data_IF_035385080535
#
_entry.id   IF_035385080535
#
_cell.length_a   1.000
_cell.length_b   1.000
_cell.length_c   1.000
_cell.angle_alpha   90.00
_cell.angle_beta   90.00
_cell.angle_gamma   90.00
#
_symmetry.space_group_name_H-M   'P 1'
#
loop_
_entity.id
_entity.type
_entity.pdbx_description
1 polymer ?
#
# COMPACT_ATOMS: atom_id res chain seq x y z
N UNK A 1 -16.22 -17.21 -25.42
CA UNK A 1 -16.41 -16.19 -24.57
C UNK A 1 -15.24 -16.21 -23.89
N UNK A 2 -14.67 -15.29 -24.04
CA UNK A 2 -13.46 -14.10 -23.45
C UNK A 2 -13.90 -13.80 -22.51
N UNK A 3 -13.64 -14.15 -21.05
CA UNK A 3 -14.23 -13.32 -19.46
C UNK A 3 -13.50 -11.87 -19.87
N UNK A 4 -14.59 -10.76 -20.21
CA UNK A 4 -14.02 -9.50 -20.36
C UNK A 4 -13.20 -9.44 -18.65
N UNK A 5 -11.55 -9.05 -18.50
CA UNK A 5 -11.19 -8.81 -17.33
C UNK A 5 -11.27 -7.39 -16.97
N UNK A 6 -12.28 -7.67 -16.34
CA UNK A 6 -13.08 -6.28 -15.92
C UNK A 6 -12.22 -6.02 -14.53
N UNK A 7 -11.16 -5.60 -14.64
CA UNK A 7 -9.73 -4.94 -13.84
C UNK A 7 -10.46 -3.62 -13.18
N UNK A 8 -11.50 -3.82 -11.72
CA UNK A 8 -11.65 -1.96 -11.15
C UNK A 8 -10.60 -1.28 -11.71
N UNK A 9 -10.86 -0.01 -12.03
CA UNK A 9 -10.07 1.23 -12.63
C UNK A 9 -9.20 1.35 -11.37
N UNK A 10 -9.68 1.52 -10.31
CA UNK A 10 -8.93 2.22 -8.88
C UNK A 10 -8.11 0.63 -8.57
N UNK A 11 -7.96 -0.36 -9.16
CA UNK A 11 -6.77 -1.21 -8.59
C UNK A 11 -5.68 -0.95 -9.48
N UNK A 12 -6.09 0.02 -10.56
CA UNK A 12 -4.51 -0.36 -11.41
C UNK A 12 -3.63 0.26 -10.63
N UNK A 13 -3.03 1.20 -9.98
CA UNK A 13 -2.11 1.71 -9.63
C UNK A 13 -1.27 0.89 -8.34
N UNK A 14 -1.88 -0.16 -7.78
CA UNK A 14 -1.63 -0.66 -6.89
C UNK A 14 -1.30 -1.97 -7.22
N UNK A 15 -1.95 -2.17 -8.24
CA UNK A 15 -1.57 -3.34 -9.34
C UNK A 15 -0.07 -3.18 -9.77
N UNK A 16 0.05 -1.92 -10.61
CA UNK A 16 1.18 -1.76 -11.51
C UNK A 16 2.36 -1.36 -10.02
N UNK A 17 2.19 -1.19 -8.82
CA UNK A 17 3.15 -1.06 -8.16
C UNK A 17 3.85 -2.65 -7.55
N UNK A 18 2.87 -3.39 -7.40
CA UNK A 18 3.23 -5.01 -7.01
C UNK A 18 3.58 -5.41 -8.15
N UNK A 19 3.27 -5.33 -9.34
CA UNK A 19 3.64 -5.91 -10.46
C UNK A 19 5.11 -5.67 -10.50
N UNK A 20 5.48 -4.40 -10.60
CA UNK A 20 7.12 -3.84 -10.69
C UNK A 20 7.82 -4.83 -9.64
N UNK A 21 7.11 -5.19 -8.43
CA UNK A 21 7.78 -5.88 -7.03
C UNK A 21 8.63 -7.02 -7.73
N UNK A 22 7.40 -7.83 -8.37
CA UNK A 22 7.62 -8.62 -8.98
C UNK A 22 8.38 -9.25 -9.82
N UNK A 23 8.52 -8.35 -10.67
CA UNK A 23 9.65 -7.54 -11.98
C UNK A 23 10.97 -7.84 -11.27
N UNK A 24 11.21 -7.29 -10.30
CA UNK A 24 12.55 -6.97 -9.40
C UNK A 24 12.98 -8.66 -8.42
N UNK A 25 12.00 -8.80 -8.02
CA UNK A 25 12.29 -9.94 -7.12
C UNK A 25 12.28 -11.32 -8.49
N UNK A 26 11.63 -11.41 -9.16
CA UNK A 26 12.83 -12.57 -10.70
C UNK A 26 13.94 -11.95 -10.66
N UNK A 27 14.26 -11.35 -10.43
CA UNK A 27 15.94 -10.83 -10.66
C UNK A 27 17.14 -11.33 -10.11
N UNK A 28 16.26 -11.37 -8.81
CA UNK A 28 17.25 -12.51 -8.14
C UNK A 28 19.01 -11.74 -6.97
N UNK A 29 18.79 -10.56 -7.39
CA UNK A 29 20.13 -9.65 -6.50
C UNK A 29 19.37 -8.77 -5.79
N UNK A 30 20.47 -8.72 -4.88
CA UNK A 30 20.53 -7.88 -3.58
C UNK A 30 19.61 -6.46 -3.69
N UNK A 31 19.95 -5.50 -4.94
CA UNK A 31 19.72 -4.87 -5.40
C UNK A 31 17.77 -4.75 -5.13
N UNK A 32 17.96 -5.92 -6.49
CA UNK A 32 16.02 -6.02 -6.51
C UNK A 32 15.62 -6.21 -5.99
N UNK A 33 15.99 -7.04 -4.78
CA UNK A 33 15.15 -7.57 -3.40
C UNK A 33 15.16 -6.26 -2.60
N UNK A 34 15.64 -5.19 -2.64
CA UNK A 34 15.37 -3.91 -1.95
C UNK A 34 14.65 -3.25 -2.85
N UNK A 35 14.33 -3.40 -4.15
CA UNK A 35 13.45 -2.34 -4.22
C UNK A 35 12.13 -3.42 -4.85
N UNK A 36 12.14 -4.71 -4.76
CA UNK A 36 10.64 -5.00 -4.54
C UNK A 36 10.10 -5.22 -3.25
N UNK A 37 10.82 -4.66 -2.23
CA UNK A 37 10.37 -4.42 -0.82
C UNK A 37 9.62 -2.84 -0.96
N UNK A 38 10.59 -2.13 -1.48
CA UNK A 38 9.99 -0.72 -1.42
C UNK A 38 9.05 -0.48 -2.10
N UNK A 39 8.73 -1.16 -3.86
CA UNK A 39 7.92 -1.19 -4.39
C UNK A 39 6.28 -2.27 -3.75
N UNK A 40 6.53 -3.63 -2.90
CA UNK A 40 5.67 -3.71 -2.47
C UNK A 40 4.91 -2.85 -1.06
N UNK A 41 5.51 -2.25 -0.51
CA UNK A 41 5.55 -1.25 0.77
C UNK A 41 4.49 -0.14 0.07
N UNK A 42 4.98 0.28 -0.87
CA UNK A 42 4.34 1.57 -1.47
C UNK A 42 2.88 1.29 -2.11
N UNK A 43 3.20 -0.03 -2.72
CA UNK A 43 1.64 -0.72 -3.21
C UNK A 43 0.64 -0.49 -2.34
N UNK A 44 0.98 -1.27 -0.75
CA UNK A 44 0.08 -1.19 0.74
C UNK A 44 -0.71 -0.06 1.00
N UNK A 45 0.48 1.15 0.61
CA UNK A 45 0.52 2.50 1.55
C UNK A 45 -0.75 2.93 -0.44
N UNK A 46 -0.33 3.02 -0.85
CA UNK A 46 -1.62 3.40 -2.25
C UNK A 46 -2.85 2.27 -2.36
N UNK A 47 -2.77 1.48 -1.95
CA UNK A 47 -3.88 0.68 -1.76
C UNK A 47 -5.03 1.56 -0.74
N UNK A 48 -4.24 1.21 0.17
CA UNK A 48 -5.05 2.19 1.72
C UNK A 48 -5.58 3.54 1.04
N UNK A 49 -4.52 4.38 0.43
CA UNK A 49 -5.15 5.66 0.21
C UNK A 49 -5.91 5.37 -0.62
N UNK A 50 -6.26 4.67 -1.31
CA UNK A 50 -7.02 4.17 -2.71
C UNK A 50 -8.53 4.21 -2.20
N UNK A 51 -8.62 3.00 -1.17
CA UNK A 51 -9.51 2.67 -0.77
C UNK A 51 -10.16 3.16 0.37
N UNK A 52 -9.74 4.28 1.30
CA UNK A 52 -9.89 5.34 1.92
C UNK A 52 -10.66 6.33 0.95
N UNK A 53 -10.19 6.32 0.31
CA UNK A 53 -10.36 7.84 -1.60
C UNK A 53 -11.74 7.26 -2.29
N UNK A 54 -12.49 5.97 -2.20
CA UNK A 54 -13.00 5.17 -2.63
C UNK A 54 -14.66 6.30 -2.13
N UNK A 55 -15.53 6.47 -3.09
CA UNK A 55 -16.92 6.77 -3.10
C UNK A 55 -17.70 5.88 -2.16
N UNK A 56 -18.25 6.18 -1.28
CA UNK A 56 -19.44 5.43 -0.64
C UNK A 56 -20.33 4.16 -1.45
N UNK A 57 -20.67 4.31 -2.83
CA UNK A 57 -21.39 3.70 -3.71
C UNK A 57 -20.14 2.15 -3.56
N UNK A 58 -18.70 2.60 -3.99
CA UNK A 58 -18.32 1.80 -4.34
C UNK A 58 -17.44 0.77 -2.80
N UNK A 59 -17.13 1.45 -1.82
CA UNK A 59 -16.58 1.40 -0.40
C UNK A 59 -18.06 0.65 0.19
N UNK A 60 -18.75 0.36 0.19
CA UNK A 60 -20.06 0.30 0.59
C UNK A 60 -20.37 0.78 2.16
N UNK A 61 -19.12 2.03 2.39
CA UNK A 61 -19.22 2.18 3.81
C UNK A 61 -19.08 4.01 3.85
N UNK A 62 -19.54 4.61 4.53
CA UNK A 62 -18.87 6.18 4.95
C UNK A 62 -17.25 6.44 4.73
N UNK A 63 -16.82 6.99 4.09
CA UNK A 63 -15.40 7.38 4.18
C UNK A 63 -15.16 8.39 5.07
N UNK A 64 -13.70 8.69 5.26
CA UNK A 64 -13.00 9.82 6.15
C UNK A 64 -13.94 11.41 5.63
N UNK A 65 -14.16 12.32 6.09
CA UNK A 65 -13.97 13.59 5.38
C UNK A 65 -12.71 14.02 4.70
N UNK A 66 -12.53 14.49 3.61
CA UNK A 66 -11.74 14.96 2.70
C UNK A 66 -10.56 15.23 3.11
N UNK A 67 -10.53 16.31 4.19
CA UNK A 67 -9.61 17.01 5.21
C UNK A 67 -8.54 16.08 6.33
N UNK A 68 -9.65 14.85 6.70
CA UNK A 68 -8.94 13.90 7.64
C UNK A 68 -7.94 12.84 6.35
N UNK A 69 -8.91 12.62 5.40
CA UNK A 69 -7.70 11.76 4.27
C UNK A 69 -6.30 12.03 3.96
N UNK A 70 -6.62 14.00 3.69
CA UNK A 70 -5.34 14.67 3.56
C UNK A 70 -4.50 14.68 4.38
N UNK A 71 -4.56 14.52 5.60
CA UNK A 71 -3.81 14.56 7.17
C UNK A 71 -3.35 13.49 6.92
N UNK A 72 -4.26 12.05 7.34
CA UNK A 72 -3.71 10.90 6.86
C UNK A 72 -3.14 10.49 6.34
N UNK A 73 -2.84 10.87 4.77
CA UNK A 73 -2.09 10.40 3.93
C UNK A 73 -0.85 11.47 3.82
N UNK A 74 -0.62 11.73 4.59
CA UNK A 74 1.01 12.42 5.48
C UNK A 74 1.80 11.70 6.47
N UNK A 75 1.32 10.74 6.95
CA UNK A 75 1.84 9.84 7.66
C UNK A 75 1.11 8.11 7.68
N UNK A 76 1.87 7.61 7.57
CA UNK A 76 1.57 6.11 7.28
C UNK A 76 1.49 5.31 8.56
N UNK A 77 1.78 5.55 9.41
CA UNK A 77 1.22 5.25 10.97
C UNK A 77 -0.59 5.65 11.18
N UNK A 78 -0.41 7.48 11.00
CA UNK A 78 -1.97 7.70 10.54
C UNK A 78 -3.02 7.43 9.76
N UNK A 79 -2.26 6.62 8.98
CA UNK A 79 -3.13 5.97 7.38
C UNK A 79 -3.75 4.53 7.96
N UNK A 80 -2.93 3.84 8.65
CA UNK A 80 -3.24 3.00 9.04
C UNK A 80 -4.46 3.12 10.34
N UNK A 81 -4.13 3.86 11.37
CA UNK A 81 -5.25 4.09 12.21
C UNK A 81 -6.75 4.39 11.84
N UNK A 82 -6.37 5.14 10.47
CA UNK A 82 -7.57 5.23 9.62
C UNK A 82 -8.47 4.40 9.22
N UNK A 83 -7.27 3.91 8.72
CA UNK A 83 -7.92 2.14 8.00
C UNK A 83 -8.42 0.89 8.98
N UNK A 84 -8.07 1.07 10.06
CA UNK A 84 -8.28 0.36 10.99
C UNK A 84 -9.98 0.71 11.92
N UNK A 85 -9.99 2.01 11.77
CA UNK A 85 -11.07 2.43 12.03
C UNK A 85 -12.46 2.07 11.06
N UNK A 86 -12.15 2.52 10.31
CA UNK A 86 -12.88 2.72 9.29
C UNK A 86 -13.31 1.23 8.50
N UNK A 87 -12.36 0.25 8.73
CA UNK A 87 -12.55 -0.98 7.63
C UNK A 87 -11.78 -2.16 8.77
N UNK A 88 -11.54 -2.50 10.09
CA UNK A 88 -11.47 -3.42 11.28
C UNK A 88 -11.92 -4.62 10.63
N UNK A 89 -12.97 -4.93 10.41
CA UNK A 89 -14.03 -6.01 9.58
C UNK A 89 -13.67 -6.56 8.61
N UNK A 90 -12.64 -5.97 7.55
CA UNK A 90 -11.64 -6.49 6.34
C UNK A 90 -10.41 -6.67 6.91
N UNK A 91 -9.95 -6.24 8.01
CA UNK A 91 -8.95 -6.69 8.59
C UNK A 91 -8.30 -7.70 8.98
N UNK A 92 -9.42 -8.96 8.88
CA UNK A 92 -9.23 -10.01 9.56
C UNK A 92 -8.00 -11.21 9.09
N UNK A 93 -7.61 -11.49 9.97
CA UNK A 93 -6.06 -12.09 9.83
C UNK A 93 -4.89 -11.15 9.08
N UNK A 94 -4.96 -9.96 9.19
CA UNK A 94 -4.12 -8.92 8.41
C UNK A 94 -3.67 -8.39 10.37
N UNK A 95 -2.53 -8.45 10.74
CA UNK A 95 -2.14 -7.65 11.66
C UNK A 95 -1.27 -6.33 11.53
N UNK A 96 -1.44 -5.14 11.77
CA UNK A 96 -1.29 -4.02 11.22
C UNK A 96 0.19 -3.55 11.95
N UNK A 97 0.53 -4.02 13.10
CA UNK A 97 1.60 -4.08 13.39
C UNK A 97 2.67 -3.99 13.16
N UNK A 98 3.15 -5.61 12.49
CA UNK A 98 3.32 -6.23 11.59
C UNK A 98 3.65 -5.29 10.07
N UNK A 99 3.25 -4.72 9.61
CA UNK A 99 2.76 -3.80 8.37
C UNK A 99 3.50 -2.35 8.63
N UNK A 100 3.50 -2.42 9.64
CA UNK A 100 4.14 -0.65 10.54
C UNK A 100 5.73 -1.18 10.35
N UNK A 101 5.82 -2.65 11.23
CA UNK A 101 7.36 -2.39 11.22
C UNK A 101 8.24 -2.85 10.19
N UNK A 102 7.40 -3.57 8.95
CA UNK A 102 7.72 -3.44 7.87
C UNK A 102 8.14 -2.03 6.92
N UNK A 103 7.16 -1.61 7.31
CA UNK A 103 7.32 0.08 6.52
C UNK A 103 8.32 0.46 7.39
N UNK A 104 8.88 0.66 8.86
CA UNK A 104 9.83 1.45 9.20
C UNK A 104 11.53 0.78 8.78
N UNK A 105 10.78 -0.57 8.87
CA UNK A 105 12.18 -1.41 7.79
C UNK A 105 13.10 -0.61 6.40
N UNK A 106 11.64 -0.79 5.56
CA UNK A 106 12.06 -0.07 4.49
C UNK A 106 12.67 0.99 4.19
N UNK A 107 11.99 1.87 5.42
CA UNK A 107 12.36 4.16 5.55
C UNK A 107 14.09 3.58 5.98
N UNK A 108 14.45 2.72 7.02
CA UNK A 108 16.02 2.43 7.43
C UNK A 108 16.83 2.13 5.94
N UNK A 109 16.37 1.04 5.33
CA UNK A 109 17.07 0.39 4.16
C UNK A 109 17.53 1.43 3.24
N UNK A 110 16.58 2.80 3.03
CA UNK A 110 16.83 3.64 2.26
C UNK A 110 17.13 5.02 2.68
N UNK A 111 17.32 4.91 3.67
CA UNK A 111 18.05 6.12 4.58
C UNK A 111 19.25 5.74 5.34
N UNK A 112 19.33 4.89 6.19
CA UNK A 112 20.37 4.35 6.28
C UNK A 112 21.63 3.48 5.45
N UNK A 113 20.94 3.24 4.22
CA UNK A 113 21.99 2.64 2.75
C UNK A 113 22.44 4.24 2.92
N UNK A 114 24.07 4.02 3.13
CA UNK A 114 24.82 4.74 2.84
C UNK A 114 25.02 5.44 1.44
N UNK A 115 24.88 6.78 0.85
CA UNK A 115 25.29 7.27 -0.36
C UNK A 115 26.14 7.36 -1.15
N UNK A 116 26.84 5.50 -1.16
CA UNK A 116 27.79 4.81 -1.94
C UNK A 116 27.07 4.15 -2.68
N UNK A 117 26.72 4.04 -3.89
CA UNK A 117 26.78 2.71 -5.21
C UNK A 117 28.50 2.98 -5.68
#
# INVERSE_FOLDING_TARGET
MGKANTTKPWTAGPRELLNHAFEHLAKGKPFDFRIAMISVDNAVELTIKTYLGLPKRIRGSVGPPLKRLQEAGSSFPVLLDLLEELAKGKLNGIDLGDIEVYHRLRNILYHEGHGIT
#
